data_IF_843323252385
#
_entry.id   IF_843323252385
#
_cell.length_a   1.000
_cell.length_b   1.000
_cell.length_c   1.000
_cell.angle_alpha   90.00
_cell.angle_beta   90.00
_cell.angle_gamma   90.00
#
_symmetry.space_group_name_H-M   'P 1'
#
loop_
_entity.id
_entity.type
_entity.pdbx_description
1 polymer ?
#
# COMPACT_ATOMS: atom_id res chain seq x y z
N UNK A 1 -18.96 13.86 -27.95
CA UNK A 1 -19.32 13.88 -26.61
C UNK A 1 -19.58 15.28 -25.89
N UNK A 2 -20.86 15.63 -25.34
CA UNK A 2 -21.48 16.42 -25.30
C UNK A 2 -21.14 17.66 -23.61
N UNK A 3 -20.64 18.44 -23.60
CA UNK A 3 -19.84 19.17 -22.78
C UNK A 3 -20.31 18.95 -21.25
N UNK A 4 -21.90 18.62 -20.99
CA UNK A 4 -22.45 18.64 -20.10
C UNK A 4 -22.31 16.89 -19.45
N UNK A 5 -21.72 16.06 -19.58
CA UNK A 5 -21.13 14.76 -19.40
C UNK A 5 -19.65 14.82 -18.85
N UNK A 6 -18.98 16.25 -19.02
CA UNK A 6 -17.77 16.14 -18.22
C UNK A 6 -17.51 16.79 -17.10
N UNK A 7 -19.00 17.35 -16.54
CA UNK A 7 -19.21 18.24 -15.29
C UNK A 7 -20.04 17.02 -14.44
N UNK A 8 -20.55 16.32 -14.83
CA UNK A 8 -21.05 15.23 -14.04
C UNK A 8 -19.82 14.27 -13.32
N UNK A 9 -18.69 14.28 -13.76
CA UNK A 9 -17.64 13.07 -13.21
C UNK A 9 -16.96 14.23 -12.62
N UNK A 10 -16.82 15.31 -12.00
CA UNK A 10 -16.04 16.21 -11.25
C UNK A 10 -16.84 16.13 -9.76
N UNK A 11 -18.03 15.75 -9.86
CA UNK A 11 -19.07 15.73 -8.86
C UNK A 11 -19.14 14.76 -8.37
N UNK A 12 -18.41 13.95 -8.65
CA UNK A 12 -18.13 12.42 -8.04
C UNK A 12 -17.23 12.15 -6.83
N UNK A 13 -16.01 13.04 -6.89
CA UNK A 13 -14.85 12.85 -5.68
C UNK A 13 -15.02 14.16 -4.90
N UNK A 14 -16.35 14.59 -4.42
CA UNK A 14 -16.03 15.60 -3.25
C UNK A 14 -16.48 14.61 -1.58
N UNK A 15 -16.98 13.07 -1.21
CA UNK A 15 -17.70 12.64 -0.47
C UNK A 15 -16.59 12.11 0.73
N UNK A 16 -15.59 12.26 0.71
CA UNK A 16 -14.83 11.39 1.41
C UNK A 16 -13.64 11.94 1.99
N UNK A 17 -13.53 13.82 2.06
CA UNK A 17 -12.50 14.60 2.23
C UNK A 17 -12.89 14.83 4.10
N UNK A 18 -13.94 15.31 4.92
CA UNK A 18 -14.35 15.82 5.59
C UNK A 18 -13.37 15.23 6.63
N UNK A 19 -13.49 13.77 6.86
CA UNK A 19 -12.86 12.93 7.93
C UNK A 19 -11.33 13.47 8.10
N UNK A 20 -10.62 13.83 7.21
CA UNK A 20 -9.55 13.42 7.27
C UNK A 20 -8.88 14.92 7.50
N UNK A 21 -9.58 16.20 7.12
CA UNK A 21 -9.19 17.54 7.46
C UNK A 21 -9.25 17.24 8.89
N UNK A 22 -10.66 17.08 9.80
CA UNK A 22 -10.29 17.33 11.51
C UNK A 22 -9.06 16.78 11.94
N UNK A 23 -8.56 15.65 11.68
CA UNK A 23 -7.40 14.54 12.20
C UNK A 23 -6.22 15.73 12.32
N UNK A 24 -6.12 16.44 10.80
CA UNK A 24 -4.89 16.95 10.89
C UNK A 24 -4.69 18.38 11.53
N UNK A 25 -6.00 18.88 11.55
CA UNK A 25 -6.08 20.34 12.09
C UNK A 25 -6.28 19.92 13.95
N UNK A 26 -6.57 18.70 14.33
CA UNK A 26 -6.60 18.57 15.94
C UNK A 26 -4.78 18.21 16.07
N UNK A 27 -4.51 17.42 15.38
CA UNK A 27 -3.04 16.93 15.35
C UNK A 27 -2.12 18.99 14.97
N UNK A 28 -2.47 19.61 14.14
CA UNK A 28 -1.61 20.89 14.40
C UNK A 28 -1.89 22.41 15.33
N UNK A 29 -2.98 22.31 16.02
CA UNK A 29 -3.48 23.27 16.74
C UNK A 29 -4.14 22.98 18.23
N UNK A 30 -3.77 21.38 18.36
CA UNK A 30 -4.61 20.93 19.81
C UNK A 30 -4.20 19.79 20.38
N UNK A 31 -3.06 19.06 19.84
CA UNK A 31 -2.33 17.57 20.41
C UNK A 31 -1.66 17.79 21.42
N UNK A 32 -0.82 19.02 21.24
CA UNK A 32 -0.19 19.70 22.02
C UNK A 32 -0.44 19.34 23.66
N UNK A 33 -1.68 19.61 23.89
CA UNK A 33 -1.94 19.80 25.27
C UNK A 33 -3.38 18.79 25.26
N UNK A 34 -4.02 18.58 24.15
CA UNK A 34 -5.26 17.88 24.75
C UNK A 34 -5.08 16.29 24.04
N UNK A 35 -5.69 15.09 24.87
CA UNK A 35 -5.49 13.91 24.21
C UNK A 35 -7.29 13.32 23.42
N UNK A 36 -7.21 12.80 22.86
CA UNK A 36 -8.38 12.31 22.11
C UNK A 36 -9.10 11.72 22.86
N UNK A 37 -8.62 10.80 23.62
CA UNK A 37 -9.02 9.94 24.54
C UNK A 37 -9.14 9.95 26.18
N UNK A 38 -8.29 11.01 26.42
CA UNK A 38 -7.63 11.20 27.93
C UNK A 38 -7.57 12.11 28.72
N UNK A 39 -8.06 12.76 29.50
CA UNK A 39 -7.30 14.05 29.94
C UNK A 39 -5.85 14.29 29.69
N UNK A 40 -5.34 15.22 29.60
CA UNK A 40 -3.73 15.34 29.38
C UNK A 40 -3.74 17.08 29.93
N UNK A 41 -2.67 17.50 29.48
CA UNK A 41 -2.58 18.81 29.92
C UNK A 41 -3.62 19.88 30.17
N UNK A 42 -4.23 19.82 28.77
CA UNK A 42 -5.83 20.03 28.80
C UNK A 42 -6.72 18.86 28.89
N UNK A 43 -7.98 19.36 29.74
CA UNK A 43 -9.36 18.64 29.32
C UNK A 43 -9.55 17.52 28.45
N UNK A 44 -10.31 16.33 28.17
CA UNK A 44 -10.97 15.40 27.34
C UNK A 44 -11.75 16.15 26.79
N UNK A 45 -11.39 16.16 25.70
CA UNK A 45 -12.10 17.07 24.47
C UNK A 45 -13.44 16.10 24.28
N UNK A 46 -13.65 14.98 24.35
CA UNK A 46 -14.87 14.28 23.47
C UNK A 46 -16.12 14.46 24.19
N UNK A 47 -17.25 14.86 23.64
CA UNK A 47 -18.20 15.70 24.47
C UNK A 47 -18.56 16.95 24.34
N UNK A 48 -17.40 17.25 24.38
CA UNK A 48 -17.38 19.26 24.79
C UNK A 48 -18.63 19.92 24.53
N UNK A 49 -18.76 19.44 23.05
CA UNK A 49 -19.59 20.32 22.21
C UNK A 49 -21.33 20.23 22.48
N UNK A 50 -21.57 18.73 23.33
CA UNK A 50 -22.72 18.98 23.52
C UNK A 50 -22.69 19.29 25.32
N UNK A 51 -21.79 19.27 25.78
CA UNK A 51 -21.23 19.50 27.53
C UNK A 51 -21.68 21.70 27.46
N UNK A 52 -20.85 22.01 26.62
CA UNK A 52 -21.56 23.35 25.95
C UNK A 52 -23.09 23.69 25.46
N UNK A 53 -23.21 23.04 24.64
CA UNK A 53 -24.70 22.94 24.90
C UNK A 53 -26.03 23.01 25.27
N UNK A 54 -25.32 21.85 26.64
CA UNK A 54 -26.41 21.29 27.68
C UNK A 54 -26.51 22.88 28.68
N UNK A 55 -25.31 23.69 28.68
CA UNK A 55 -25.53 24.70 29.64
C UNK A 55 -25.61 25.83 28.98
N UNK A 56 -26.43 25.70 27.57
CA UNK A 56 -26.89 26.80 27.07
C UNK A 56 -25.41 28.20 26.50
N UNK A 57 -24.29 27.47 26.52
CA UNK A 57 -23.42 28.46 26.52
C UNK A 57 -22.77 27.93 24.91
N UNK A 58 -23.18 27.13 23.64
CA UNK A 58 -22.65 26.74 22.81
C UNK A 58 -22.09 27.72 22.31
N UNK A 59 -22.71 29.10 21.86
CA UNK A 59 -21.56 29.85 20.86
C UNK A 59 -20.33 30.83 21.80
N UNK A 60 -20.05 30.09 22.73
CA UNK A 60 -19.32 31.13 23.70
C UNK A 60 -18.01 29.52 24.09
N UNK A 61 -18.45 28.75 23.45
CA UNK A 61 -17.02 28.10 23.18
C UNK A 61 -16.13 28.01 21.85
N UNK A 62 -16.60 28.31 20.88
CA UNK A 62 -15.64 29.21 20.05
C UNK A 62 -14.81 30.64 20.63
N UNK A 63 -15.57 31.39 21.74
CA UNK A 63 -14.59 32.43 22.27
C UNK A 63 -13.56 31.79 23.57
N UNK A 64 -14.04 30.87 23.92
CA UNK A 64 -12.95 29.74 24.68
C UNK A 64 -11.95 29.14 23.76
N UNK A 65 -11.99 29.24 22.53
CA UNK A 65 -11.06 27.92 21.79
C UNK A 65 -9.90 29.43 21.40
N UNK A 66 -10.70 30.36 20.54
CA UNK A 66 -10.03 31.49 20.13
C UNK A 66 -9.32 31.88 21.47
N UNK A 67 -10.00 32.46 22.74
CA UNK A 67 -9.35 33.75 23.71
C UNK A 67 -10.03 33.13 25.03
N UNK A 68 -9.43 32.06 25.53
CA UNK A 68 -9.89 31.64 27.21
C UNK A 68 -9.55 32.93 27.99
N UNK A 69 -8.68 33.38 28.00
CA UNK A 69 -8.43 34.52 28.77
C UNK A 69 -9.61 35.09 29.07
N UNK A 70 -9.95 36.22 28.03
CA UNK A 70 -10.98 36.94 27.49
C UNK A 70 -12.29 36.77 28.00
N UNK A 71 -12.65 35.42 27.68
CA UNK A 71 -14.04 34.94 28.13
C UNK A 71 -14.10 34.81 29.87
N UNK A 72 -12.75 34.17 30.47
CA UNK A 72 -12.95 34.15 31.50
C UNK A 72 -13.08 35.67 32.69
N UNK A 73 -11.96 36.55 31.99
CA UNK A 73 -12.17 38.01 32.45
C UNK A 73 -13.12 38.01 31.92
N UNK A 74 -14.24 38.40 31.45
CA UNK A 74 -15.46 38.62 30.78
C UNK A 74 -16.52 38.25 31.99
N UNK A 75 -16.60 36.98 33.13
CA UNK A 75 -17.16 36.70 33.93
C UNK A 75 -18.86 36.29 33.44
N UNK A 76 -18.43 36.03 31.99
CA UNK A 76 -19.97 35.88 31.04
C UNK A 76 -20.58 34.32 31.18
N UNK A 77 -19.44 33.08 31.22
CA UNK A 77 -19.38 31.87 30.38
C UNK A 77 -19.86 30.87 32.50
N UNK A 78 -20.16 30.41 32.62
CA UNK A 78 -19.99 29.39 33.95
C UNK A 78 -19.44 28.37 33.61
N UNK A 79 -18.90 27.59 32.31
CA UNK A 79 -18.57 27.09 31.79
C UNK A 79 -16.80 27.18 31.79
N UNK A 80 -16.25 28.44 31.65
CA UNK A 80 -15.04 29.03 31.20
C UNK A 80 -14.28 28.94 32.65
N UNK A 81 -15.01 29.84 33.65
CA UNK A 81 -14.69 29.66 35.38
C UNK A 81 -14.86 28.46 35.98
N UNK A 82 -15.35 27.24 35.43
CA UNK A 82 -15.48 25.89 36.09
C UNK A 82 -14.43 25.40 35.75
N UNK A 83 -13.74 25.95 34.75
CA UNK A 83 -12.58 24.77 34.29
C UNK A 83 -11.37 25.72 34.11
N UNK A 84 -11.55 26.97 34.48
CA UNK A 84 -10.03 27.95 34.66
C UNK A 84 -8.91 27.24 35.51
N UNK A 85 -9.11 26.89 36.22
CA UNK A 85 -8.62 25.54 37.58
C UNK A 85 -7.92 24.57 37.09
N UNK A 86 -8.20 23.59 35.95
CA UNK A 86 -8.07 22.68 35.56
C UNK A 86 -6.53 22.06 35.14
N UNK A 87 -5.92 22.89 34.83
CA UNK A 87 -4.24 22.66 34.80
C UNK A 87 -3.52 23.81 35.30
N UNK A 88 -2.32 24.00 35.89
CA UNK A 88 -1.75 25.16 35.59
C UNK A 88 -1.32 26.00 34.68
N UNK A 89 -1.46 25.50 33.30
CA UNK A 89 -0.93 25.95 32.20
C UNK A 89 -2.24 26.45 31.32
N UNK A 90 -2.25 27.82 31.49
CA UNK A 90 -2.94 28.45 30.47
C UNK A 90 -3.32 28.02 29.07
N UNK A 91 -4.31 27.63 28.63
CA UNK A 91 -4.37 27.62 27.04
C UNK A 91 -4.26 29.15 26.71
N UNK A 92 -3.25 28.97 25.86
CA UNK A 92 -2.64 29.96 24.77
C UNK A 92 -4.02 30.02 23.70
N UNK A 93 -4.34 30.97 23.11
CA UNK A 93 -5.53 32.20 22.21
C UNK A 93 -4.98 30.73 21.16
N UNK A 94 -6.19 30.42 20.38
CA UNK A 94 -6.03 29.60 18.92
C UNK A 94 -6.62 30.32 17.29
N UNK A 95 -5.20 30.19 16.66
CA UNK A 95 -5.73 30.90 15.85
C UNK A 95 -6.59 29.84 14.71
N UNK A 96 -8.15 29.52 14.75
CA UNK A 96 -9.11 28.58 14.35
C UNK A 96 -10.48 29.41 13.62
N UNK A 97 -11.03 29.43 12.95
CA UNK A 97 -12.28 29.57 12.61
C UNK A 97 -13.22 28.71 13.12
N UNK A 98 -14.73 29.15 13.28
CA UNK A 98 -15.42 28.53 13.81
C UNK A 98 -15.45 26.58 13.23
N UNK A 99 -15.36 26.93 11.49
CA UNK A 99 -15.14 26.02 10.91
C UNK A 99 -14.06 24.99 11.09
N UNK A 100 -12.95 25.70 11.73
CA UNK A 100 -12.30 24.47 11.91
C UNK A 100 -12.64 23.77 12.95
N UNK A 101 -12.83 24.42 13.99
CA UNK A 101 -13.38 24.25 15.42
C UNK A 101 -14.17 22.92 14.99
N UNK A 102 -15.03 23.27 14.32
CA UNK A 102 -15.84 21.98 14.31
C UNK A 102 -15.64 20.83 13.80
N UNK A 103 -14.76 21.23 13.09
CA UNK A 103 -13.99 19.62 12.24
C UNK A 103 -13.45 18.90 13.28
N UNK A 104 -12.75 19.69 13.92
CA UNK A 104 -11.77 19.10 15.13
C UNK A 104 -12.80 18.12 16.22
N UNK A 105 -13.69 19.40 16.39
CA UNK A 105 -14.73 18.38 17.49
C UNK A 105 -15.66 16.91 17.28
N UNK A 106 -16.02 17.31 15.57
CA UNK A 106 -16.42 16.08 14.86
C UNK A 106 -15.63 14.83 14.84
N UNK A 107 -13.93 15.27 14.57
CA UNK A 107 -13.20 13.77 14.69
C UNK A 107 -12.79 13.54 16.41
N UNK A 108 -13.03 14.32 17.15
CA UNK A 108 -12.79 13.77 18.38
C UNK A 108 -14.13 12.81 19.02
N UNK A 109 -14.61 13.56 18.49
CA UNK A 109 -15.80 13.01 18.98
C UNK A 109 -16.53 11.56 18.25
N UNK A 110 -15.53 11.41 17.05
CA UNK A 110 -16.12 10.00 16.23
C UNK A 110 -14.52 9.03 16.57
N UNK A 111 -13.81 9.22 17.21
CA UNK A 111 -12.31 8.15 17.63
C UNK A 111 -12.54 7.20 18.85
N UNK A 112 -12.23 6.40 17.73
CA UNK A 112 -12.44 4.81 18.83
C UNK A 112 -11.20 4.50 18.92
N UNK A 113 -10.70 3.71 20.04
CA UNK A 113 -9.21 3.53 20.33
C UNK A 113 -9.41 2.61 20.24
N UNK A 114 -8.13 1.93 19.05
CA UNK A 114 -7.74 0.84 19.11
C UNK A 114 -6.84 0.17 19.86
N UNK A 115 -7.43 -0.33 21.00
CA UNK A 115 -6.36 -1.33 21.57
C UNK A 115 -5.49 -2.60 21.62
N UNK A 116 -4.12 -2.03 21.13
CA UNK A 116 -3.23 -3.32 21.09
C UNK A 116 -3.23 -3.97 22.39
N UNK A 117 -3.02 -5.33 22.68
CA UNK A 117 -3.01 -5.45 23.74
C UNK A 117 -1.15 -5.52 24.28
N UNK A 118 -1.57 -5.93 26.09
CA UNK A 118 -0.57 -5.39 26.70
C UNK A 118 0.53 -5.92 26.63
N UNK A 119 1.84 -5.38 26.22
CA UNK A 119 3.28 -6.09 26.33
C UNK A 119 4.02 -6.49 27.15
N UNK A 120 3.60 -8.14 26.74
CA UNK A 120 4.11 -9.24 27.36
C UNK A 120 5.36 -8.92 26.32
N UNK A 121 6.74 -8.74 26.82
CA UNK A 121 8.04 -8.35 26.50
C UNK A 121 8.38 -10.18 25.73
N UNK A 122 8.20 -10.29 24.53
CA UNK A 122 8.99 -11.53 24.03
C UNK A 122 10.54 -10.46 23.21
N UNK A 123 11.39 -11.55 24.05
CA UNK A 123 12.20 -11.21 23.64
C UNK A 123 12.75 -11.59 22.05
N UNK A 124 12.28 -11.93 21.28
CA UNK A 124 12.06 -12.22 19.65
C UNK A 124 11.49 -11.22 19.27
N UNK A 125 11.34 -10.22 19.48
CA UNK A 125 10.74 -8.92 18.60
C UNK A 125 11.76 -7.89 18.78
N UNK A 126 12.91 -8.29 17.66
CA UNK A 126 13.38 -7.23 17.53
C UNK A 126 12.93 -6.34 16.19
N UNK A 127 12.74 -4.69 17.02
CA UNK A 127 11.71 -3.40 16.64
C UNK A 127 12.20 -4.20 14.64
N UNK A 128 11.07 -4.07 14.46
CA UNK A 128 10.66 -4.04 12.98
C UNK A 128 10.75 -2.83 13.09
N UNK A 129 11.84 -2.06 12.05
CA UNK A 129 11.91 -0.57 12.01
C UNK A 129 10.63 0.07 11.57
N UNK A 130 10.05 0.98 12.34
CA UNK A 130 9.22 1.82 11.47
C UNK A 130 9.62 2.38 10.46
N UNK A 131 8.75 2.22 9.31
CA UNK A 131 9.92 2.24 8.11
C UNK A 131 9.28 3.90 7.84
N UNK A 132 10.39 4.40 8.06
CA UNK A 132 10.39 6.30 8.11
C UNK A 132 10.43 6.29 6.72
N UNK A 133 9.49 7.46 5.95
CA UNK A 133 9.24 8.02 4.57
C UNK A 133 10.61 8.31 4.52
N UNK A 134 11.46 8.23 3.29
CA UNK A 134 12.30 8.02 2.56
C UNK A 134 12.58 9.65 1.89
N UNK A 135 12.49 10.44 2.77
CA UNK A 135 12.57 11.97 2.50
C UNK A 135 13.91 12.74 1.56
N UNK A 136 14.68 11.63 1.39
CA UNK A 136 16.32 12.06 1.03
C UNK A 136 15.69 11.71 -0.35
N UNK A 137 15.43 10.44 -0.67
CA UNK A 137 14.96 9.68 -2.23
C UNK A 137 13.87 10.58 -2.74
N UNK A 138 12.75 10.95 -1.93
CA UNK A 138 11.35 11.99 -2.28
C UNK A 138 11.99 13.16 -2.82
N UNK A 139 13.05 14.03 -1.89
CA UNK A 139 13.20 15.55 -2.28
C UNK A 139 14.56 15.48 -3.33
N UNK A 140 15.25 14.33 -4.13
CA UNK A 140 15.83 14.34 -5.46
C UNK A 140 14.35 14.19 -6.45
N UNK A 141 13.88 13.19 -6.01
CA UNK A 141 12.41 13.76 -7.14
C UNK A 141 11.89 14.62 -7.30
N UNK A 142 11.27 15.46 -6.07
CA UNK A 142 11.03 16.83 -6.05
C UNK A 142 11.24 18.00 -7.14
N UNK A 143 12.67 17.66 -6.64
CA UNK A 143 13.71 18.88 -7.53
C UNK A 143 13.55 18.14 -9.19
N UNK A 144 13.61 17.11 -9.62
CA UNK A 144 13.38 16.39 -11.08
C UNK A 144 12.14 16.90 -11.23
N UNK A 145 11.20 16.91 -10.67
CA UNK A 145 9.90 17.16 -11.31
C UNK A 145 9.39 18.97 -11.06
N UNK A 146 9.95 19.44 -10.42
CA UNK A 146 10.38 21.24 -10.40
C UNK A 146 10.58 21.30 -11.69
N UNK A 147 12.07 20.90 -12.16
CA UNK A 147 12.50 21.33 -13.34
C UNK A 147 12.07 21.15 -14.72
N UNK A 148 11.23 19.89 -14.62
CA UNK A 148 10.04 19.44 -15.74
C UNK A 148 9.29 20.61 -15.60
N UNK A 149 8.60 21.03 -14.75
CA UNK A 149 7.60 22.21 -14.40
C UNK A 149 8.44 23.42 -15.02
N UNK A 150 9.23 24.34 -14.60
CA UNK A 150 9.66 25.07 -15.18
C UNK A 150 9.91 24.90 -16.59
N UNK A 151 10.78 23.69 -17.29
CA UNK A 151 10.43 23.85 -18.89
C UNK A 151 9.26 23.22 -19.06
N UNK A 152 7.89 23.01 -18.65
CA UNK A 152 6.90 23.18 -19.45
C UNK A 152 6.32 24.73 -19.43
N UNK A 153 6.22 25.19 -18.54
CA UNK A 153 6.10 26.83 -18.63
C UNK A 153 6.56 27.50 -19.16
N UNK A 154 7.86 27.29 -19.56
CA UNK A 154 9.15 27.57 -20.34
C UNK A 154 8.03 27.65 -21.94
N UNK A 155 8.24 26.30 -22.11
CA UNK A 155 7.74 25.96 -23.35
C UNK A 155 5.91 26.54 -23.93
N UNK A 156 5.20 26.47 -22.70
CA UNK A 156 3.92 27.39 -22.73
C UNK A 156 4.51 28.52 -22.77
N UNK A 157 5.15 29.29 -22.43
CA UNK A 157 5.24 31.02 -22.84
C UNK A 157 5.57 30.71 -24.11
N UNK A 158 6.59 30.35 -24.49
CA UNK A 158 7.06 30.46 -25.94
C UNK A 158 6.23 30.06 -27.09
N UNK A 159 5.36 29.48 -26.81
CA UNK A 159 4.31 28.64 -27.85
C UNK A 159 2.91 29.79 -27.62
N UNK A 160 2.53 30.15 -26.84
CA UNK A 160 1.79 30.97 -26.62
C UNK A 160 1.93 31.99 -27.15
N UNK A 161 3.09 32.99 -27.32
CA UNK A 161 3.75 34.22 -27.67
C UNK A 161 4.04 33.51 -29.09
N UNK A 162 4.37 32.81 -29.48
CA UNK A 162 4.31 32.83 -30.74
C UNK A 162 2.95 32.59 -31.46
N UNK A 163 2.10 31.52 -31.19
CA UNK A 163 0.95 31.65 -31.45
C UNK A 163 -0.35 33.61 -31.16
N UNK A 164 0.34 33.92 -30.54
CA UNK A 164 -0.73 35.38 -30.35
C UNK A 164 0.14 36.34 -31.38
N UNK A 165 1.22 36.41 -31.87
CA UNK A 165 2.30 36.80 -32.69
C UNK A 165 1.62 36.56 -34.15
N UNK A 166 1.42 35.35 -34.50
CA UNK A 166 0.75 35.00 -35.85
C UNK A 166 -0.63 35.24 -35.83
N UNK A 167 -1.56 35.05 -34.69
CA UNK A 167 -2.77 35.71 -34.36
C UNK A 167 -2.97 36.78 -35.42
N UNK A 168 -1.69 38.17 -34.41
CA UNK A 168 -1.77 39.49 -34.84
C UNK A 168 -1.06 39.62 -36.35
N UNK A 169 -0.97 38.66 -37.03
CA UNK A 169 -0.16 38.58 -38.65
C UNK A 169 -2.10 39.09 -39.36
N UNK A 170 -1.88 39.95 -40.30
CA UNK A 170 -2.64 40.23 -41.39
C UNK A 170 -3.28 39.53 -41.91
N UNK A 171 -2.47 38.24 -42.47
CA UNK A 171 -3.13 37.12 -43.34
C UNK A 171 -3.89 36.37 -42.24
N UNK A 172 -3.96 35.98 -41.00
CA UNK A 172 -4.71 35.53 -39.83
C UNK A 172 -5.79 36.21 -39.69
N UNK A 173 -5.59 37.28 -39.57
CA UNK A 173 -6.69 38.48 -39.43
C UNK A 173 -7.72 38.05 -40.46
N UNK A 174 -6.93 38.13 -42.01
CA UNK A 174 -8.20 37.83 -43.15
C UNK A 174 -8.93 36.94 -43.18
N UNK A 175 -8.28 35.60 -42.55
CA UNK A 175 -8.75 34.10 -42.75
C UNK A 175 -10.28 33.82 -41.62
N UNK A 176 -9.66 34.38 -40.50
CA UNK A 176 -10.41 34.32 -39.28
C UNK A 176 -11.95 34.88 -40.00
N UNK A 177 -11.98 36.05 -40.51
CA UNK A 177 -13.13 36.69 -41.06
C UNK A 177 -14.00 35.60 -41.16
N UNK A 178 -13.17 35.22 -41.96
CA UNK A 178 -14.22 33.41 -42.65
C UNK A 178 -14.23 32.70 -42.06
N UNK A 179 -14.45 32.84 -40.31
CA UNK A 179 -14.99 31.40 -39.77
C UNK A 179 -15.74 31.79 -38.45
N UNK A 180 -17.20 31.27 -38.76
CA UNK A 180 -18.26 31.30 -37.65
C UNK A 180 -18.25 31.59 -36.52
N UNK A 181 -17.06 30.27 -35.73
CA UNK A 181 -17.01 29.18 -34.82
C UNK A 181 -16.09 30.07 -33.67
N UNK A 182 -15.85 31.28 -34.11
CA UNK A 182 -14.48 31.91 -32.95
C UNK A 182 -14.87 32.35 -31.78
N UNK A 183 -16.33 32.27 -31.38
CA UNK A 183 -16.86 32.70 -29.71
C UNK A 183 -16.34 31.21 -29.18
N UNK A 184 -16.60 30.43 -29.28
CA UNK A 184 -16.42 29.07 -28.75
C UNK A 184 -15.12 28.65 -28.35
N UNK A 185 -14.40 29.13 -29.35
CA UNK A 185 -13.02 28.93 -28.96
C UNK A 185 -12.14 29.67 -28.01
N UNK A 186 -12.67 31.04 -27.96
CA UNK A 186 -11.98 31.86 -27.11
C UNK A 186 -12.86 31.51 -25.65
N UNK A 187 -13.98 31.29 -25.27
CA UNK A 187 -14.67 31.18 -24.02
C UNK A 187 -13.99 29.78 -23.61
N UNK A 188 -13.97 28.81 -24.23
CA UNK A 188 -12.97 27.54 -23.86
C UNK A 188 -11.89 28.28 -23.36
N UNK A 189 -11.01 28.97 -23.75
CA UNK A 189 -9.76 29.18 -23.15
C UNK A 189 -9.40 29.97 -21.52
N UNK A 190 -10.67 31.02 -22.11
CA UNK A 190 -11.11 31.68 -20.49
C UNK A 190 -11.57 30.90 -19.34
N UNK A 191 -12.21 29.70 -19.78
CA UNK A 191 -12.58 28.74 -18.98
C UNK A 191 -11.71 27.99 -18.12
N UNK A 192 -11.05 27.39 -19.26
CA UNK A 192 -10.03 26.89 -18.88
C UNK A 192 -8.82 27.56 -18.19
N UNK A 193 -8.27 29.02 -18.18
CA UNK A 193 -7.29 29.62 -17.53
C UNK A 193 -8.13 29.75 -16.07
N UNK A 194 -8.97 30.03 -15.97
CA UNK A 194 -10.03 30.13 -14.42
C UNK A 194 -10.10 28.97 -13.87
N UNK A 195 -9.91 27.88 -14.31
CA UNK A 195 -10.13 26.45 -13.33
C UNK A 195 -8.29 26.31 -12.92
N UNK A 196 -7.33 27.15 -12.80
CA UNK A 196 -5.88 26.64 -12.55
C UNK A 196 -6.12 27.56 -11.36
N UNK A 197 -6.60 28.68 -10.68
CA UNK A 197 -6.81 29.06 -9.44
C UNK A 197 -6.80 28.16 -7.81
N UNK A 198 -5.77 27.55 -7.93
CA UNK A 198 -5.84 26.98 -6.15
C UNK A 198 -6.26 27.29 -5.31
N UNK A 199 -6.91 27.05 -4.87
CA UNK A 199 -7.27 27.53 -2.92
C UNK A 199 -6.90 26.94 -2.14
N UNK A 200 -6.06 26.36 -2.18
CA UNK A 200 -5.52 25.03 -1.37
C UNK A 200 -4.29 25.07 -0.89
N UNK A 201 -3.29 25.60 -0.77
CA UNK A 201 -2.37 25.62 0.04
C UNK A 201 -1.66 24.08 1.38
N UNK A 202 -1.32 22.97 0.72
CA UNK A 202 -0.61 22.39 1.61
C UNK A 202 0.54 22.90 1.40
N UNK A 203 1.11 23.16 2.94
CA UNK A 203 2.30 24.16 3.31
C UNK A 203 3.69 23.12 3.26
N UNK A 204 4.20 22.64 2.89
CA UNK A 204 5.32 21.49 3.00
C UNK A 204 6.40 22.00 4.24
N UNK A 205 6.51 21.02 4.92
CA UNK A 205 7.14 20.87 6.29
C UNK A 205 8.82 21.16 6.53
N UNK A 206 9.29 21.89 6.96
CA UNK A 206 10.73 21.54 7.26
C UNK A 206 10.81 20.91 8.31
N UNK A 207 12.02 20.09 8.55
CA UNK A 207 12.64 19.85 10.06
C UNK A 207 12.19 20.56 11.26
N UNK A 208 11.85 20.22 12.24
CA UNK A 208 12.01 20.98 13.55
C UNK A 208 13.15 20.64 14.12
N UNK A 209 13.70 22.04 14.40
CA UNK A 209 15.15 21.96 14.66
C UNK A 209 15.78 21.88 16.09
N UNK A 210 14.52 21.48 16.84
CA UNK A 210 14.71 21.21 18.43
C UNK A 210 14.58 19.60 18.85
N UNK A 211 14.25 19.07 17.92
CA UNK A 211 14.26 17.37 17.75
C UNK A 211 15.57 16.93 16.88
N UNK A 212 16.05 16.40 17.96
CA UNK A 212 17.57 15.76 17.81
C UNK A 212 17.52 14.66 16.46
N UNK A 213 16.25 13.76 16.74
CA UNK A 213 15.52 12.63 15.90
C UNK A 213 15.37 13.35 13.86
N UNK A 214 15.32 14.46 14.48
CA UNK A 214 14.64 15.02 12.85
C UNK A 214 16.31 16.21 12.34
N UNK A 215 16.78 16.51 12.87
CA UNK A 215 18.54 16.75 12.18
C UNK A 215 19.36 16.41 11.64
N UNK A 216 18.76 15.36 11.09
CA UNK A 216 19.27 14.10 9.74
C UNK A 216 18.71 14.18 8.68
N UNK A 217 17.31 14.47 9.01
CA UNK A 217 16.63 14.74 7.85
C UNK A 217 16.98 15.93 6.59
N UNK A 218 16.24 15.66 5.29
CA UNK A 218 16.84 16.81 4.59
C UNK A 218 16.28 18.43 4.62
N UNK A 219 16.34 19.51 4.48
CA UNK A 219 16.21 20.82 4.85
C UNK A 219 14.26 21.31 4.58
N UNK A 220 13.52 20.15 3.63
CA UNK A 220 12.71 20.34 3.20
C UNK A 220 12.04 18.78 3.67
N UNK A 221 10.78 18.66 4.05
CA UNK A 221 10.24 16.85 4.15
C UNK A 221 9.37 17.13 3.21
N UNK A 222 9.84 16.26 2.20
CA UNK A 222 8.91 15.94 0.69
C UNK A 222 7.79 14.58 1.49
N UNK A 223 6.64 14.86 1.61
CA UNK A 223 5.83 13.64 1.43
C UNK A 223 5.45 13.07 -0.07
N UNK A 224 5.06 11.55 -0.20
CA UNK A 224 4.50 10.96 -1.15
C UNK A 224 3.36 11.82 -2.07
N UNK A 225 2.63 12.63 -0.84
CA UNK A 225 1.58 13.51 -1.30
C UNK A 225 2.11 14.45 -1.87
N UNK A 226 2.89 14.98 -1.55
CA UNK A 226 3.66 16.45 -2.06
C UNK A 226 3.73 16.47 -3.80
N UNK A 227 4.68 14.66 -3.97
CA UNK A 227 5.17 14.37 -5.00
C UNK A 227 4.03 14.25 -5.94
N UNK A 228 3.11 13.52 -5.72
CA UNK A 228 1.78 13.20 -6.43
C UNK A 228 1.07 14.17 -7.11
N UNK A 229 0.87 15.77 -6.55
CA UNK A 229 0.26 16.81 -5.99
C UNK A 229 1.48 17.05 -7.71
N UNK A 230 2.83 17.47 -8.01
CA UNK A 230 3.70 18.07 -8.33
C UNK A 230 3.50 17.45 -9.64
N UNK A 231 3.69 16.08 -9.84
CA UNK A 231 3.59 15.08 -10.86
C UNK A 231 1.93 15.10 -11.36
N UNK A 232 0.89 15.34 -11.03
CA UNK A 232 -0.53 15.56 -11.58
C UNK A 232 -0.52 17.28 -11.97
N UNK A 233 -0.08 17.84 -11.46
CA UNK A 233 0.49 19.52 -12.04
C UNK A 233 1.20 19.28 -13.39
N UNK A 234 2.16 18.47 -13.35
CA UNK A 234 3.18 18.24 -14.51
C UNK A 234 2.38 17.81 -15.67
N UNK A 235 1.57 16.82 -15.33
CA UNK A 235 0.72 16.23 -16.27
C UNK A 235 -0.35 16.62 -17.06
N UNK A 236 -0.84 17.79 -16.36
CA UNK A 236 -1.48 18.89 -16.94
C UNK A 236 -0.85 19.98 -17.94
N UNK A 237 0.33 20.66 -17.07
CA UNK A 237 0.77 21.28 -18.01
C UNK A 237 1.27 20.82 -19.08
N UNK A 238 1.76 19.45 -19.19
CA UNK A 238 1.93 18.74 -20.23
C UNK A 238 0.89 18.75 -21.51
N UNK A 239 -0.68 18.21 -21.20
CA UNK A 239 -1.63 18.77 -21.59
C UNK A 239 -1.73 19.32 -22.58
N UNK A 240 -1.80 20.48 -21.76
CA UNK A 240 -1.31 22.47 -22.05
C UNK A 240 -0.53 22.39 -23.28
N UNK A 241 1.05 21.56 -23.22
CA UNK A 241 1.84 21.82 -24.50
C UNK A 241 1.10 21.15 -25.49
N UNK A 242 0.74 20.06 -25.28
CA UNK A 242 1.04 19.20 -26.55
C UNK A 242 -0.61 20.16 -27.31
N UNK A 243 -1.54 20.66 -26.60
CA UNK A 243 -2.71 21.29 -27.31
C UNK A 243 -2.92 22.49 -27.63
N UNK A 244 -1.76 23.75 -27.12
CA UNK A 244 -1.13 24.70 -27.99
C UNK A 244 -0.30 24.21 -29.33
N UNK A 245 0.68 23.39 -29.25
CA UNK A 245 1.20 22.32 -30.72
C UNK A 245 -0.18 22.28 -31.38
N UNK A 246 -1.27 21.00 -31.19
CA UNK A 246 -2.28 20.93 -31.95
C UNK A 246 -3.02 22.50 -32.79
N UNK A 247 -3.07 23.37 -31.64
CA UNK A 247 -3.57 24.44 -32.62
C UNK A 247 -2.56 25.43 -33.27
N UNK A 248 -1.34 25.39 -32.50
CA UNK A 248 -0.60 25.75 -33.16
C UNK A 248 -0.42 24.84 -34.67
N UNK A 249 0.07 23.60 -35.12
CA UNK A 249 -0.12 23.17 -36.25
C UNK A 249 -1.68 23.67 -37.01
N UNK A 250 -2.88 23.46 -36.51
CA UNK A 250 -3.82 23.63 -37.11
C UNK A 250 -3.62 25.32 -37.44
N UNK A 251 -3.26 26.42 -37.48
CA UNK A 251 -3.43 27.30 -37.76
C UNK A 251 -2.25 27.71 -38.81
N UNK A 252 -1.05 26.62 -38.33
CA UNK A 252 0.08 26.75 -39.43
C UNK A 252 -0.53 26.09 -41.16
N UNK A 253 -1.43 25.23 -40.42
CA UNK A 253 -1.77 24.55 -41.83
C UNK A 253 -3.11 25.03 -42.51
N UNK A 254 -3.58 25.67 -41.86
CA UNK A 254 -4.27 27.09 -42.70
C UNK A 254 -3.90 28.10 -43.28
N UNK A 255 -2.33 28.46 -43.25
CA UNK A 255 -1.71 29.28 -43.94
C UNK A 255 -0.74 28.38 -44.94
N UNK A 256 -0.37 27.06 -44.92
CA UNK A 256 0.39 26.48 -45.85
C UNK A 256 -0.72 25.05 -45.53
N UNK A 257 -1.52 24.97 -46.85
CA UNK A 257 -2.25 23.72 -46.95
C UNK A 257 -1.56 22.62 -47.24
N UNK A 258 -1.93 20.89 -46.98
CA UNK A 258 -1.22 20.04 -46.98
C UNK A 258 -1.56 19.54 -48.27
N UNK A 259 -0.13 19.51 -49.11
CA UNK A 259 -0.45 18.78 -50.40
C UNK A 259 -0.95 17.46 -50.29
N UNK A 260 -2.52 17.37 -50.57
CA UNK A 260 -3.61 16.18 -50.74
C UNK A 260 -2.78 15.07 -51.47
N UNK A 261 -2.38 13.96 -50.54
CA UNK A 261 -2.25 12.54 -51.26
C UNK A 261 -3.34 12.15 -52.13
N UNK A 262 -2.99 11.42 -53.13
CA UNK A 262 -3.90 11.01 -53.74
C UNK A 262 -4.52 9.59 -53.32
N UNK A 263 -5.82 9.44 -53.76
CA UNK A 263 -6.76 8.12 -52.90
C UNK A 263 -6.05 7.27 -53.63
N UNK A 264 -5.84 6.10 -52.66
CA UNK A 264 -5.22 4.89 -53.06
C UNK A 264 -6.47 4.06 -53.50
N UNK A 265 -6.37 2.71 -53.72
CA UNK A 265 -7.93 2.12 -53.87
C UNK A 265 -8.51 0.98 -52.31
N UNK A 266 -9.38 0.91 -52.71
CA UNK A 266 -10.55 0.59 -51.33
C UNK A 266 -9.49 -1.26 -50.68
N UNK A 267 -8.83 -0.94 -50.12
CA UNK A 267 -8.21 -2.22 -49.46
C UNK A 267 -9.49 -2.36 -48.42
N UNK A 268 -9.55 -3.72 -47.84
CA UNK A 268 -10.83 -4.07 -46.89
C UNK A 268 -9.89 -3.01 -45.29
N UNK A 269 -10.77 -2.68 -44.44
CA UNK A 269 -10.77 -1.81 -43.08
C UNK A 269 -9.78 -2.71 -41.93
N UNK A 270 -10.38 -4.00 -41.99
CA UNK A 270 -9.34 -4.83 -41.66
C UNK A 270 -7.76 -5.59 -42.04
N UNK A 271 -7.25 -5.53 -43.03
CA UNK A 271 -6.60 -5.40 -43.90
C UNK A 271 -5.56 -4.69 -43.41
N UNK A 272 -5.94 -3.06 -43.62
CA UNK A 272 -5.70 -2.00 -43.24
C UNK A 272 -4.95 -1.60 -42.18
N UNK A 273 -5.74 -2.00 -41.05
CA UNK A 273 -5.19 -2.16 -39.46
C UNK A 273 -4.57 -3.35 -39.10
N UNK A 274 -4.26 -4.73 -39.54
CA UNK A 274 -3.25 -5.81 -39.68
C UNK A 274 -1.84 -5.84 -40.40
N UNK A 275 -2.27 -5.37 -41.24
CA UNK A 275 -0.82 -5.47 -42.56
C UNK A 275 -1.09 -4.03 -43.38
N UNK A 276 -0.24 -3.26 -43.23
CA UNK A 276 -0.40 -2.56 -44.39
C UNK A 276 0.56 -2.44 -45.51
N UNK A 277 0.44 -3.68 -45.85
CA UNK A 277 1.38 -4.19 -47.29
C UNK A 277 0.89 -3.61 -48.54
N UNK A 278 1.97 -3.57 -49.15
CA UNK A 278 1.55 -2.73 -50.65
C UNK A 278 1.19 -4.64 -51.42
N UNK A 279 0.03 -4.72 -52.56
CA UNK A 279 -0.19 -5.24 -53.27
C UNK A 279 1.25 -5.95 -53.99
N UNK A 280 1.29 -7.12 -54.34
CA UNK A 280 2.60 -7.93 -54.96
C UNK A 280 2.46 -6.81 -56.90
N UNK A 281 1.50 -6.58 -57.44
CA UNK A 281 1.48 -6.20 -58.07
C UNK A 281 2.62 -4.84 -58.40
N UNK A 282 2.40 -3.87 -57.13
CA UNK A 282 2.68 -3.09 -56.63
C UNK A 282 4.14 -3.48 -55.95
N UNK A 283 4.43 -4.11 -56.01
CA UNK A 283 6.13 -4.23 -55.32
C UNK A 283 7.33 -3.55 -56.04
N UNK A 284 7.28 -4.00 -57.26
CA UNK A 284 8.31 -3.12 -57.90
C UNK A 284 8.79 -1.43 -57.10
N UNK A 285 7.22 -0.85 -56.96
CA UNK A 285 7.39 0.72 -56.54
C UNK A 285 8.37 1.34 -55.08
N UNK A 286 8.09 0.21 -54.31
CA UNK A 286 8.63 0.07 -53.26
C UNK A 286 9.72 -1.19 -52.74
N UNK A 287 10.67 -1.39 -54.22
CA UNK A 287 12.00 -2.31 -54.53
C UNK A 287 13.06 -1.64 -53.80
N UNK A 288 14.04 -1.75 -52.89
CA UNK A 288 15.27 -1.06 -53.04
C UNK A 288 16.08 -1.36 -54.12
N UNK A 289 16.82 -0.05 -54.36
CA UNK A 289 18.05 -0.32 -55.80
C UNK A 289 19.38 -1.56 -55.57
N UNK A 290 19.35 -1.78 -54.09
CA UNK A 290 20.40 -2.78 -53.95
C UNK A 290 20.35 -4.15 -53.66
N UNK A 291 20.76 -4.87 -54.26
CA UNK A 291 20.61 -6.48 -54.07
C UNK A 291 22.36 -7.04 -54.00
N UNK A 292 21.50 -7.81 -52.21
CA UNK A 292 22.27 -8.77 -51.85
C UNK A 292 22.49 -10.30 -52.15
N UNK A 293 23.55 -10.77 -52.88
CA UNK A 293 23.32 -12.13 -53.03
C UNK A 293 22.25 -13.01 -53.70
N UNK A 294 21.45 -11.95 -54.20
CA UNK A 294 20.33 -12.78 -54.77
C UNK A 294 18.82 -12.02 -54.01
N UNK A 295 18.82 -11.94 -53.10
CA UNK A 295 18.12 -11.45 -51.87
C UNK A 295 17.77 -9.58 -51.78
N UNK A 296 16.49 -9.20 -52.25
CA UNK A 296 15.99 -8.16 -52.75
C UNK A 296 15.10 -7.41 -51.36
N UNK A 297 15.37 -5.97 -51.10
CA UNK A 297 14.55 -6.11 -49.79
C UNK A 297 13.38 -5.05 -50.41
N UNK A 298 12.33 -4.88 -49.50
CA UNK A 298 11.13 -3.75 -49.58
C UNK A 298 10.97 -2.83 -48.91
N UNK A 299 10.98 -1.56 -49.31
CA UNK A 299 11.01 -0.70 -48.14
C UNK A 299 8.90 -0.17 -47.71
N UNK A 300 8.77 -1.37 -46.49
CA UNK A 300 7.02 -1.53 -46.83
C UNK A 300 7.12 -0.86 -45.02
N UNK A 301 5.65 -0.14 -44.87
CA UNK A 301 5.61 0.62 -43.72
C UNK A 301 5.69 -0.75 -42.70
N UNK A 302 6.14 -0.62 -41.10
CA UNK A 302 5.79 -1.13 -40.26
C UNK A 302 4.47 -1.94 -40.51
N UNK A 303 3.71 -2.87 -39.55
CA UNK A 303 2.59 -3.23 -39.84
C UNK A 303 2.19 -2.89 -38.52
N UNK A 304 0.98 -2.06 -38.59
CA UNK A 304 0.08 -1.24 -37.71
C UNK A 304 0.01 -1.94 -36.22
N UNK A 305 -0.39 -2.67 -36.13
CA UNK A 305 -0.54 -4.02 -35.12
C UNK A 305 0.75 -3.87 -34.36
N UNK A 306 1.88 -3.80 -35.27
CA UNK A 306 2.98 -4.22 -34.76
C UNK A 306 3.68 -2.59 -33.75
N UNK A 307 3.20 -1.95 -34.77
CA UNK A 307 3.65 -0.51 -33.92
C UNK A 307 2.92 -0.44 -32.67
N UNK A 308 1.36 -0.73 -32.66
CA UNK A 308 0.59 -0.55 -31.50
C UNK A 308 1.09 -1.45 -30.47
N UNK A 309 1.78 -2.26 -30.80
CA UNK A 309 2.29 -3.58 -29.83
C UNK A 309 3.39 -2.73 -29.18
N UNK A 310 4.42 -2.57 -29.92
CA UNK A 310 5.70 -1.73 -29.15
C UNK A 310 5.07 -0.50 -28.62
N UNK A 311 4.40 0.29 -28.56
CA UNK A 311 3.78 1.70 -27.99
C UNK A 311 3.12 0.91 -26.54
N UNK A 312 2.21 -0.10 -26.97
CA UNK A 312 1.69 -0.87 -25.46
C UNK A 312 2.78 -1.39 -24.71
N UNK A 313 3.78 -1.67 -25.09
CA UNK A 313 4.52 -2.19 -24.27
C UNK A 313 5.72 -1.08 -23.28
N UNK A 314 5.88 0.10 -24.03
CA UNK A 314 6.11 1.42 -23.92
C UNK A 314 5.18 1.72 -22.81
N UNK A 315 4.18 2.03 -22.59
CA UNK A 315 3.06 1.89 -22.24
C UNK A 315 3.16 1.51 -20.68
N UNK A 316 3.09 -0.01 -21.07
CA UNK A 316 3.27 -0.59 -19.97
C UNK A 316 4.29 -1.02 -18.95
N UNK A 317 5.45 -0.51 -19.29
CA UNK A 317 6.96 -0.21 -18.92
C UNK A 317 6.65 1.24 -18.12
N UNK A 318 6.41 1.98 -18.60
CA UNK A 318 6.36 2.69 -17.58
C UNK A 318 5.18 3.23 -16.77
N UNK A 319 4.08 2.21 -17.00
CA UNK A 319 3.03 2.05 -16.05
C UNK A 319 3.44 1.40 -14.69
N UNK A 320 4.14 0.36 -15.06
CA UNK A 320 4.79 -1.05 -14.05
C UNK A 320 5.98 -0.07 -13.17
N UNK A 321 6.83 0.50 -14.17
CA UNK A 321 7.87 1.60 -13.21
C UNK A 321 7.26 2.20 -11.85
N UNK A 322 6.10 3.22 -12.67
CA UNK A 322 5.74 4.19 -11.41
C UNK A 322 4.68 3.03 -10.23
N UNK A 323 4.81 1.94 -10.82
CA UNK A 323 4.38 1.25 -9.52
C UNK A 323 4.78 0.24 -8.54
N UNK A 324 5.91 0.24 -8.88
CA UNK A 324 6.86 -0.46 -8.44
C UNK A 324 8.03 0.57 -7.87
N UNK A 325 8.56 1.24 -8.67
CA UNK A 325 9.45 1.94 -7.96
C UNK A 325 8.83 3.54 -7.43
N UNK A 326 8.05 3.64 -7.94
CA UNK A 326 7.31 5.32 -7.61
C UNK A 326 6.31 5.09 -6.60
N UNK A 327 5.53 4.04 -6.51
CA UNK A 327 4.93 3.73 -5.49
C UNK A 327 4.67 2.73 -4.36
N UNK A 328 6.25 2.34 -4.42
CA UNK A 328 6.69 1.34 -3.88
C UNK A 328 5.41 0.57 -3.78
N UNK A 329 5.19 -0.55 -5.06
CA UNK A 329 4.31 -1.54 -5.01
C UNK A 329 5.22 -2.56 -4.19
N UNK A 330 4.26 -3.88 -3.98
CA UNK A 330 4.66 -5.32 -2.94
C UNK A 330 6.15 -5.55 -3.61
N UNK A 331 7.40 -5.59 -2.51
CA UNK A 331 8.80 -6.29 -3.18
C UNK A 331 8.26 -7.80 -3.17
N UNK A 332 8.94 -8.27 -3.55
CA UNK A 332 9.31 -9.97 -3.74
C UNK A 332 9.25 -10.15 -2.05
N UNK A 333 10.05 -9.88 -1.31
CA UNK A 333 10.08 -9.89 0.06
C UNK A 333 8.74 -9.83 1.05
N UNK A 334 8.30 -8.51 0.08
CA UNK A 334 6.99 -8.39 0.98
C UNK A 334 5.92 -9.01 0.77
N UNK A 335 5.50 -9.51 -0.18
CA UNK A 335 4.36 -10.60 -0.62
C UNK A 335 5.04 -11.76 -0.57
N UNK A 336 6.43 -12.24 -0.35
CA UNK A 336 6.51 -13.27 -0.16
C UNK A 336 6.22 -13.26 2.21
N UNK A 337 6.63 -12.39 2.90
CA UNK A 337 6.36 -12.19 4.00
C UNK A 337 4.83 -12.08 4.17
N UNK A 338 3.83 -11.56 3.48
CA UNK A 338 2.36 -11.44 3.63
C UNK A 338 1.85 -13.12 3.08
N UNK A 339 2.76 -13.53 2.18
CA UNK A 339 1.51 -15.08 2.09
C UNK A 339 2.23 -15.83 3.21
N UNK A 340 3.38 -15.96 3.88
CA UNK A 340 3.71 -16.55 5.22
C UNK A 340 2.97 -16.36 6.03
N UNK A 341 2.51 -15.02 6.89
CA UNK A 341 1.89 -15.15 7.20
C UNK A 341 0.18 -15.06 7.43
N UNK A 342 -0.34 -15.39 5.89
CA UNK A 342 -1.38 -15.93 5.74
C UNK A 342 -1.67 -17.41 5.78
N UNK A 343 -0.42 -17.67 5.79
CA UNK A 343 -0.10 -19.68 5.71
C UNK A 343 -0.10 -19.34 7.10
N UNK A 344 0.68 -19.21 7.96
CA UNK A 344 0.85 -19.03 9.15
C UNK A 344 -0.55 -19.31 10.44
N UNK A 345 -1.63 -18.07 9.61
CA UNK A 345 -2.86 -17.93 10.64
C UNK A 345 -3.53 -19.14 10.08
N UNK A 346 -3.87 -19.35 8.49
CA UNK A 346 -4.49 -20.96 8.67
C UNK A 346 -4.02 -22.15 8.73
N UNK A 347 -2.57 -22.44 9.51
CA UNK A 347 -1.78 -23.32 9.69
C UNK A 347 -2.42 -23.22 11.26
N UNK A 348 -2.03 -21.86 12.23
CA UNK A 348 -2.72 -22.05 13.83
C UNK A 348 -4.06 -22.30 13.35
N UNK A 349 -5.11 -21.89 12.24
CA UNK A 349 -6.39 -22.45 12.83
C UNK A 349 -6.89 -23.54 12.42
N UNK A 350 -5.99 -24.63 11.49
CA UNK A 350 -6.28 -25.91 11.88
C UNK A 350 -5.62 -26.34 12.71
N UNK A 351 -4.45 -26.57 13.48
CA UNK A 351 -3.54 -26.87 14.60
C UNK A 351 -5.16 -26.51 15.84
N UNK A 352 -5.20 -25.38 15.58
CA UNK A 352 -6.75 -25.15 16.87
C UNK A 352 -7.88 -26.23 16.96
N UNK A 353 -8.51 -26.16 15.22
CA UNK A 353 -9.72 -26.99 15.27
C UNK A 353 -9.49 -28.16 15.19
N UNK A 354 -7.80 -29.02 14.76
CA UNK A 354 -7.33 -30.07 14.99
C UNK A 354 -7.20 -29.96 16.14
N UNK A 355 -7.45 -31.53 17.29
CA UNK A 355 -7.22 -31.88 18.98
C UNK A 355 -5.56 -31.97 18.96
N UNK A 356 -4.93 -31.20 18.63
CA UNK A 356 -3.42 -31.20 18.61
C UNK A 356 -2.52 -30.11 19.73
N UNK A 357 -3.42 -30.02 20.58
CA UNK A 357 -2.99 -29.21 21.74
C UNK A 357 -2.50 -30.10 22.77
N UNK A 358 -2.05 -31.65 22.62
CA UNK A 358 -1.32 -32.10 23.03
C UNK A 358 0.53 -32.29 23.47
N UNK A 359 0.68 -32.27 24.44
CA UNK A 359 2.15 -31.55 24.46
C UNK A 359 2.95 -32.51 26.12
N UNK A 360 3.92 -32.51 26.10
CA UNK A 360 4.42 -33.28 27.20
C UNK A 360 3.86 -32.99 28.82
N UNK A 361 3.19 -32.04 29.20
CA UNK A 361 2.29 -31.37 30.02
C UNK A 361 0.98 -32.00 30.28
N UNK A 362 0.03 -32.45 29.14
CA UNK A 362 -1.32 -32.75 29.05
C UNK A 362 -1.48 -34.18 28.36
N UNK A 363 -0.29 -34.64 27.41
CA UNK A 363 -0.40 -36.09 27.40
C UNK A 363 -0.89 -37.38 28.02
N UNK A 364 -1.55 -37.68 27.64
CA UNK A 364 -2.29 -38.89 28.34
C UNK A 364 -2.31 -40.52 27.87
N UNK A 365 -2.27 -41.24 28.21
CA UNK A 365 -2.00 -42.31 27.52
C UNK A 365 -3.49 -43.09 27.09
N UNK A 366 -3.22 -43.65 25.53
CA UNK A 366 -4.56 -43.83 24.94
C UNK A 366 -4.36 -44.96 25.24
N UNK A 367 -5.56 -45.90 25.37
CA UNK A 367 -6.14 -46.98 25.63
C UNK A 367 -6.71 -47.95 24.37
N UNK A 368 -7.87 -46.99 23.82
CA UNK A 368 -8.66 -47.25 22.45
C UNK A 368 -7.97 -47.96 21.33
N UNK A 369 -8.50 -48.74 20.81
CA UNK A 369 -7.90 -49.55 20.08
C UNK A 369 -7.91 -48.93 18.53
N UNK A 370 -8.71 -48.45 18.51
CA UNK A 370 -8.43 -46.95 16.96
C UNK A 370 -7.04 -46.33 17.06
N UNK A 371 -6.86 -45.99 18.40
CA UNK A 371 -5.39 -45.05 18.36
C UNK A 371 -4.34 -45.80 18.49
N UNK A 372 -4.27 -47.08 19.25
CA UNK A 372 -3.66 -47.94 18.94
C UNK A 372 -3.25 -48.29 17.73
N UNK A 373 -4.37 -48.98 16.88
CA UNK A 373 -4.47 -49.05 15.55
C UNK A 373 -3.03 -48.17 14.74
N UNK A 374 -3.93 -46.49 14.76
CA UNK A 374 -3.23 -45.22 14.06
C UNK A 374 -1.62 -45.79 14.38
N UNK A 375 -1.24 -45.85 16.34
CA UNK A 375 0.00 -45.93 16.38
C UNK A 375 0.87 -47.07 15.72
N UNK A 376 0.46 -47.54 15.71
CA UNK A 376 0.75 -49.08 15.20
C UNK A 376 1.05 -48.95 13.73
N UNK A 377 0.49 -48.42 12.79
CA UNK A 377 0.90 -48.23 11.08
C UNK A 377 1.86 -46.69 11.35
N UNK A 378 1.59 -45.53 12.27
CA UNK A 378 2.85 -45.22 12.13
C UNK A 378 4.10 -45.53 13.25
N UNK A 379 4.14 -46.45 13.86
CA UNK A 379 5.22 -47.07 14.29
C UNK A 379 5.80 -47.93 13.30
N UNK A 380 5.27 -48.51 12.42
CA UNK A 380 5.57 -49.65 11.07
C UNK A 380 6.20 -48.80 10.26
N UNK A 381 5.29 -47.32 9.84
CA UNK A 381 5.83 -46.80 8.93
C UNK A 381 7.55 -45.68 9.66
N UNK A 382 7.53 -45.28 10.68
CA UNK A 382 8.71 -44.77 10.81
C UNK A 382 9.87 -45.31 12.22
N UNK A 383 9.51 -46.33 12.91
CA UNK A 383 10.35 -46.87 13.91
C UNK A 383 11.02 -48.27 13.55
N UNK A 384 10.50 -48.63 12.79
CA UNK A 384 10.58 -50.49 12.67
C UNK A 384 12.35 -50.17 12.01
N UNK A 385 12.71 -49.61 11.50
CA UNK A 385 14.03 -49.49 10.96
C UNK A 385 14.97 -50.06 11.80
N UNK A 386 14.56 -49.28 12.92
CA UNK A 386 15.85 -49.21 14.07
C UNK A 386 15.07 -50.13 15.19
N UNK A 387 13.93 -50.13 15.16
CA UNK A 387 13.27 -50.96 16.46
C UNK A 387 12.58 -52.21 16.22
N UNK A 388 12.98 -52.97 15.22
CA UNK A 388 11.77 -53.82 14.34
C UNK A 388 10.49 -53.91 14.72
N UNK A 389 10.10 -55.17 14.96
CA UNK A 389 8.39 -55.15 15.59
C UNK A 389 8.18 -54.38 17.15
N UNK A 390 9.25 -54.04 17.49
CA UNK A 390 9.72 -53.49 18.99
C UNK A 390 10.49 -54.00 19.88
N UNK A 391 10.86 -55.78 19.33
CA UNK A 391 12.00 -56.27 19.60
C UNK A 391 13.62 -55.29 19.84
N UNK A 392 13.24 -54.83 19.22
CA UNK A 392 15.07 -53.65 19.01
C UNK A 392 16.29 -54.39 18.23
N UNK A 393 16.74 -53.29 17.54
CA UNK A 393 18.29 -53.60 16.61
C UNK A 393 19.04 -52.98 17.11
N UNK A 394 18.92 -51.37 15.80
CA UNK A 394 19.62 -50.54 16.44
C UNK A 394 19.21 -49.89 17.28
N UNK A 395 18.41 -49.59 17.69
CA UNK A 395 17.47 -49.26 18.78
C UNK A 395 17.51 -50.07 20.02
N UNK A 396 16.52 -49.90 20.80
CA UNK A 396 16.94 -50.35 22.09
C UNK A 396 15.36 -51.59 22.21
N UNK A 397 15.33 -52.38 22.48
CA UNK A 397 13.90 -53.49 22.81
C UNK A 397 12.97 -52.58 23.49
N UNK A 398 12.12 -52.16 22.84
CA UNK A 398 10.49 -51.27 23.61
C UNK A 398 9.81 -51.99 24.04
N UNK A 399 9.87 -53.48 24.15
CA UNK A 399 8.85 -54.48 24.93
C UNK A 399 9.30 -54.69 25.82
N UNK A 400 10.48 -54.96 26.64
CA UNK A 400 11.00 -55.27 27.86
C UNK A 400 10.74 -54.32 29.14
N UNK A 401 11.09 -54.28 30.32
CA UNK A 401 10.82 -53.81 31.55
C UNK A 401 11.90 -52.59 31.45
N UNK A 402 13.44 -52.59 30.63
CA UNK A 402 14.32 -52.01 30.76
C UNK A 402 14.28 -50.43 30.03
N UNK A 403 13.63 -49.03 30.40
CA UNK A 403 14.06 -48.20 29.88
C UNK A 403 15.49 -47.02 29.91
N UNK A 404 16.08 -46.37 29.09
CA UNK A 404 16.60 -45.90 29.09
C UNK A 404 16.86 -43.74 29.97
N UNK A 405 15.75 -43.80 29.07
CA UNK A 405 15.25 -42.02 29.68
C UNK A 405 13.54 -42.80 30.70
N UNK A 406 12.82 -43.46 30.34
CA UNK A 406 11.90 -43.51 31.49
C UNK A 406 10.94 -44.44 30.75
N UNK A 407 9.67 -44.69 31.43
CA UNK A 407 8.76 -45.45 31.10
C UNK A 407 7.19 -44.86 30.68
N UNK A 408 6.90 -43.51 31.33
CA UNK A 408 6.03 -43.07 31.90
C UNK A 408 5.94 -42.26 30.14
N UNK A 409 4.17 -42.06 29.98
CA UNK A 409 3.66 -41.50 28.40
C UNK A 409 4.07 -39.73 28.21
N UNK A 410 4.49 -39.60 29.26
CA UNK A 410 5.16 -38.03 29.04
C UNK A 410 6.22 -37.81 28.67
N UNK A 411 7.08 -38.67 29.14
CA UNK A 411 8.47 -38.94 29.54
C UNK A 411 8.79 -39.71 27.61
N UNK A 412 8.02 -41.02 27.13
CA UNK A 412 8.03 -41.66 26.21
C UNK A 412 7.76 -40.41 24.62
N UNK A 413 6.70 -39.83 25.25
CA UNK A 413 6.11 -39.00 23.97
C UNK A 413 7.47 -37.54 23.43
N UNK A 414 8.27 -37.32 24.74
CA UNK A 414 8.75 -36.43 24.67
C UNK A 414 10.35 -36.70 24.28
N UNK A 415 10.72 -38.03 24.31
CA UNK A 415 11.76 -38.83 23.46
C UNK A 415 11.66 -38.93 21.95
N UNK A 416 10.22 -39.14 21.73
CA UNK A 416 9.79 -39.51 20.56
C UNK A 416 9.97 -38.30 19.28
N UNK A 417 9.32 -37.28 20.53
CA UNK A 417 8.98 -35.76 19.58
C UNK A 417 10.27 -35.62 19.56
N UNK A 418 11.16 -34.93 20.48
CA UNK A 418 12.83 -34.25 20.30
C UNK A 418 13.82 -35.13 20.27
N UNK A 419 13.58 -36.62 19.83
CA UNK A 419 14.87 -37.63 20.14
C UNK A 419 15.44 -37.21 21.04
N UNK A 420 17.05 -38.39 20.56
CA UNK A 420 18.15 -38.46 22.09
C UNK A 420 19.36 -38.43 21.03
N UNK A 421 20.18 -38.16 21.24
CA UNK A 421 21.66 -37.97 21.45
C UNK A 421 22.06 -38.73 20.87
N UNK A 422 21.85 -40.21 21.29
CA UNK A 422 22.34 -41.27 21.14
C UNK A 422 21.48 -42.48 19.92
N UNK A 423 21.41 -41.32 18.62
CA UNK A 423 21.23 -41.94 17.51
C UNK A 423 19.62 -42.06 17.21
N UNK A 424 18.54 -41.37 18.32
CA UNK A 424 17.01 -41.64 17.74
C UNK A 424 16.88 -39.95 16.79
N UNK A 425 16.93 -39.82 15.73
CA UNK A 425 16.39 -38.77 15.07
C UNK A 425 15.07 -37.83 16.25
N UNK A 426 14.79 -36.66 15.53
CA UNK A 426 13.88 -36.25 15.61
C UNK A 426 12.35 -36.45 15.28
N UNK A 427 11.33 -36.09 15.88
CA UNK A 427 9.83 -36.79 15.07
C UNK A 427 9.08 -36.08 14.94
N UNK A 428 9.40 -34.21 15.86
CA UNK A 428 8.65 -33.50 15.75
C UNK A 428 7.95 -32.33 14.59
N UNK A 429 9.16 -32.72 13.36
CA UNK A 429 8.82 -32.72 12.33
C UNK A 429 8.56 -33.46 11.20
N UNK A 430 7.74 -34.68 11.52
CA UNK A 430 7.11 -35.46 10.96
C UNK A 430 6.54 -35.86 11.39
N UNK A 431 5.77 -35.68 12.68
CA UNK A 431 4.32 -36.09 13.25
C UNK A 431 3.70 -34.74 14.06
N UNK A 432 2.54 -35.01 13.70
CA UNK A 432 1.60 -33.63 14.61
C UNK A 432 1.32 -34.46 15.72
N UNK A 433 1.09 -33.46 16.99
CA UNK A 433 1.22 -34.10 18.36
C UNK A 433 0.47 -35.38 18.35
N UNK A 434 -0.57 -35.32 18.17
CA UNK A 434 -1.69 -36.73 18.10
C UNK A 434 -1.23 -37.93 17.68
N UNK A 435 -0.29 -37.57 16.77
CA UNK A 435 -0.12 -38.70 16.10
C UNK A 435 1.38 -39.02 16.86
N UNK A 436 1.93 -38.40 17.69
CA UNK A 436 3.14 -38.43 18.52
C UNK A 436 2.58 -39.28 19.93
N UNK A 437 1.44 -39.00 20.28
CA UNK A 437 0.75 -39.37 21.51
C UNK A 437 0.38 -40.84 20.95
N UNK A 438 -0.38 -41.15 20.02
CA UNK A 438 -0.78 -42.22 19.29
C UNK A 438 0.43 -43.33 19.60
N UNK A 439 1.73 -43.08 19.11
CA UNK A 439 3.11 -43.64 18.62
C UNK A 439 3.51 -44.29 19.72
N UNK A 440 3.27 -43.24 20.62
CA UNK A 440 3.84 -43.31 22.29
C UNK A 440 2.79 -44.11 22.83
N UNK A 441 2.18 -44.43 22.77
CA UNK A 441 0.55 -45.19 23.58
C UNK A 441 0.91 -46.61 23.12
N UNK A 442 0.78 -46.74 21.63
CA UNK A 442 1.43 -47.85 20.78
C UNK A 442 2.55 -48.80 21.95
N UNK A 443 3.47 -48.16 21.67
CA UNK A 443 5.06 -48.40 22.25
C UNK A 443 4.56 -48.81 23.49
N UNK A 444 4.27 -48.06 24.45
CA UNK A 444 3.72 -48.15 25.93
C UNK A 444 2.88 -49.52 26.18
N UNK A 445 2.08 -50.20 24.72
CA UNK A 445 0.95 -50.66 24.76
C UNK A 445 1.85 -52.75 24.32
N UNK A 446 3.09 -51.96 23.84
CA UNK A 446 3.48 -53.44 23.37
C UNK A 446 4.03 -54.69 24.47
N UNK A 447 3.60 -55.99 23.98
CA UNK A 447 3.72 -57.04 24.82
C UNK A 447 4.82 -57.45 24.59
N UNK A 448 6.03 -58.22 25.53
CA UNK A 448 7.38 -58.33 25.90
C UNK A 448 7.29 -59.30 24.29
N UNK A 449 8.80 -59.63 24.03
CA UNK A 449 9.32 -60.03 22.62
C UNK A 449 10.73 -59.99 22.89
N UNK A 450 11.08 -62.10 22.33
CA UNK A 450 12.51 -61.78 22.71
C UNK A 450 13.35 -60.66 21.63
N UNK A 451 14.39 -60.41 22.20
CA UNK A 451 14.97 -59.32 21.35
C UNK A 451 16.65 -58.92 21.20
N UNK A 452 16.59 -57.16 21.14
CA UNK A 452 17.81 -56.79 21.95
C UNK A 452 18.14 -57.07 23.15
N UNK A 453 19.23 -57.30 24.04
CA UNK A 453 19.46 -57.63 25.38
C UNK A 453 19.14 -56.09 25.81
N UNK A 454 18.26 -56.04 27.53
CA UNK A 454 18.22 -55.09 27.92
C UNK A 454 19.13 -53.79 28.61
N UNK A 455 18.63 -52.77 27.85
CA UNK A 455 18.85 -51.52 28.10
C UNK A 455 18.90 -50.37 28.69
N UNK A 456 19.63 -50.07 29.78
CA UNK A 456 18.76 -48.52 30.79
C UNK A 456 18.58 -48.89 32.46
N UNK A 457 17.52 -49.16 33.07
CA UNK A 457 17.02 -49.17 34.31
C UNK A 457 15.68 -50.20 34.37
N UNK A 458 15.59 -51.22 35.27
CA UNK A 458 14.04 -51.51 34.99
C UNK A 458 13.44 -50.88 35.91
N UNK A 459 12.37 -50.83 34.48
CA UNK A 459 10.98 -50.11 35.17
C UNK A 459 9.85 -51.52 35.45
N UNK A 460 9.28 -51.51 36.68
CA UNK A 460 8.33 -52.80 36.63
C UNK A 460 7.36 -52.11 36.09
N UNK A 461 6.52 -52.88 35.08
CA UNK A 461 4.87 -52.18 34.82
C UNK A 461 4.00 -52.03 35.54
N UNK A 462 3.30 -51.46 36.13
CA UNK A 462 2.61 -51.02 37.44
C UNK A 462 1.39 -52.12 37.09
#
# INVERSE_FOLDING_TARGET
MKISQLILIAALFVGSTVYSQGEALFKAKCNTCHAVDKNSTGPLLKGVKAKWADAGESEMLYDWVKNSKNLIASGKSKMALAIKDFSGSEMAPQQASNEEIDQILEYIDGYVKVETPPNIADPSKQDSPELLPDYKGNLTIFYALLVLMIILLFAIILMSTSILTFVKSDVFKRKLKEQENLTKILVLLITVGALLTPSISYGMRTPDKTNLAEMEYPWLLVEKVDLFILFSINFVLLLVVLYLRGLFNNFFYMVYPRKVKAVKPKQSRVTKILVDVVPIEEESSILMDHEYDGIRELDNNLPPWWVWGFYMTIIFAFAYFTYYHVFNGDSQTTEYNRTMAKAKVEIDAYLKDAAMNVDESNVTLLTEQAALNSGKQLFEANCTVCHKDGSGDIGPNLTDNFWLYGNDIKTVFGTIKNGTTNGMPEHASKLNPVQLQEVASYVLSLKYKPGKEPQGTEYLKK
#
